data_IF_046877956640
#
_entry.id   IF_046877956640
#
_cell.length_a   1.000
_cell.length_b   1.000
_cell.length_c   1.000
_cell.angle_alpha   90.00
_cell.angle_beta   90.00
_cell.angle_gamma   90.00
#
_symmetry.space_group_name_H-M   'P 1'
#
loop_
_entity.id
_entity.type
_entity.pdbx_description
1 polymer ?
#
# COMPACT_ATOMS: atom_id res chain seq x y z
N UNK A 1 77.25 -78.19 55.67
CA UNK A 1 77.31 -76.91 54.79
C UNK A 1 77.01 -75.70 56.29
N UNK A 2 77.79 -75.04 56.19
CA UNK A 2 78.09 -74.05 57.32
C UNK A 2 77.31 -73.31 57.04
N UNK A 3 76.11 -72.64 58.22
CA UNK A 3 74.88 -71.72 58.01
C UNK A 3 75.60 -70.17 58.35
N UNK A 4 77.13 -70.10 58.76
CA UNK A 4 77.53 -68.75 58.40
C UNK A 4 77.65 -68.48 57.06
N UNK A 5 77.76 -69.30 55.82
CA UNK A 5 77.90 -68.64 54.89
C UNK A 5 76.98 -68.26 53.87
N UNK A 6 75.47 -69.20 54.51
CA UNK A 6 74.38 -68.53 53.93
C UNK A 6 74.10 -66.94 54.28
N UNK A 7 74.23 -66.85 55.21
CA UNK A 7 73.79 -65.35 55.72
C UNK A 7 75.08 -64.09 55.41
N UNK A 8 75.85 -64.35 55.17
CA UNK A 8 77.52 -63.98 54.34
C UNK A 8 77.01 -63.60 52.92
N UNK A 9 76.38 -64.43 52.05
CA UNK A 9 76.11 -64.50 50.57
C UNK A 9 74.83 -63.81 50.47
N UNK A 10 73.66 -64.01 51.65
CA UNK A 10 72.53 -63.14 51.45
C UNK A 10 72.92 -61.99 51.61
N UNK A 11 73.64 -61.61 52.50
CA UNK A 11 73.81 -59.65 52.91
C UNK A 11 74.73 -59.22 51.43
N UNK A 12 75.39 -59.91 51.04
CA UNK A 12 76.00 -59.23 49.74
C UNK A 12 75.02 -59.57 48.81
N UNK A 13 74.55 -60.51 48.68
CA UNK A 13 73.09 -60.33 47.30
C UNK A 13 72.15 -59.36 47.16
N UNK A 14 71.99 -58.91 49.39
CA UNK A 14 70.77 -58.11 49.24
C UNK A 14 71.15 -56.35 49.25
N UNK A 15 72.84 -56.08 49.23
CA UNK A 15 73.88 -55.21 49.14
C UNK A 15 73.99 -54.86 47.60
N UNK A 16 74.12 -55.91 46.76
CA UNK A 16 73.91 -55.64 45.42
C UNK A 16 72.57 -55.32 45.02
N UNK A 17 71.47 -55.93 45.28
CA UNK A 17 70.27 -55.57 45.27
C UNK A 17 70.32 -53.61 45.25
N UNK A 18 70.63 -53.52 46.69
CA UNK A 18 69.80 -52.25 46.69
C UNK A 18 70.93 -51.16 46.10
N UNK A 19 72.35 -51.34 45.43
CA UNK A 19 72.90 -50.21 44.66
C UNK A 19 72.09 -50.17 43.28
N UNK A 20 72.19 -51.53 42.57
CA UNK A 20 71.37 -52.02 41.51
C UNK A 20 69.43 -50.91 41.67
N UNK A 21 69.28 -51.38 41.95
CA UNK A 21 67.97 -50.67 42.54
C UNK A 21 67.14 -49.22 42.19
N UNK A 22 68.14 -48.04 42.65
CA UNK A 22 67.87 -46.88 41.65
C UNK A 22 68.33 -46.74 40.07
N UNK A 23 68.83 -47.64 39.88
CA UNK A 23 69.22 -47.34 38.47
C UNK A 23 67.93 -47.84 37.57
N UNK A 24 67.91 -48.68 38.24
CA UNK A 24 66.27 -49.64 37.17
C UNK A 24 65.14 -48.76 37.27
N UNK A 25 64.92 -48.68 38.55
CA UNK A 25 64.04 -47.17 38.85
C UNK A 25 64.04 -45.72 37.97
N UNK A 26 65.54 -45.59 37.98
CA UNK A 26 65.64 -44.52 37.30
C UNK A 26 65.57 -44.47 35.81
N UNK A 27 65.87 -45.46 35.48
CA UNK A 27 65.47 -46.54 33.64
C UNK A 27 64.28 -46.37 33.56
N UNK A 28 63.32 -47.05 33.87
CA UNK A 28 61.92 -47.31 34.19
C UNK A 28 61.16 -45.60 34.49
N UNK A 29 61.71 -45.12 35.03
CA UNK A 29 61.02 -43.51 35.53
C UNK A 29 61.25 -42.77 33.81
N UNK A 30 62.31 -43.02 33.42
CA UNK A 30 62.55 -42.07 31.87
C UNK A 30 61.88 -42.58 31.00
N UNK A 31 62.08 -44.39 30.87
CA UNK A 31 60.83 -44.95 29.81
C UNK A 31 59.31 -44.55 29.81
N UNK A 32 58.84 -44.73 31.05
CA UNK A 32 57.34 -44.06 31.40
C UNK A 32 57.17 -42.80 30.97
N UNK A 33 57.90 -41.69 31.17
CA UNK A 33 58.29 -40.73 30.70
C UNK A 33 58.20 -40.39 29.03
N UNK A 34 58.83 -41.27 28.71
CA UNK A 34 59.02 -41.12 27.15
C UNK A 34 57.66 -41.64 26.58
N UNK A 35 57.15 -42.98 27.05
CA UNK A 35 56.04 -43.15 26.51
C UNK A 35 54.84 -42.18 26.85
N UNK A 36 55.07 -41.92 28.13
CA UNK A 36 53.75 -40.85 28.31
C UNK A 36 53.40 -39.42 27.70
N UNK A 37 54.79 -39.31 27.15
CA UNK A 37 54.87 -37.82 26.19
C UNK A 37 54.38 -37.96 24.59
N UNK A 38 54.95 -39.50 24.35
CA UNK A 38 54.44 -40.01 22.76
C UNK A 38 53.06 -40.32 23.16
N UNK A 39 52.93 -40.75 23.93
CA UNK A 39 50.91 -41.43 23.33
C UNK A 39 50.01 -39.81 24.25
N UNK A 40 50.81 -38.68 25.08
CA UNK A 40 50.48 -37.22 25.00
C UNK A 40 50.52 -36.64 24.06
N UNK A 41 51.60 -36.88 22.92
CA UNK A 41 51.41 -36.31 21.75
C UNK A 41 50.32 -36.67 20.52
N UNK A 42 50.23 -37.94 20.56
CA UNK A 42 49.41 -38.66 19.80
C UNK A 42 48.14 -38.17 19.92
N UNK A 43 47.68 -38.34 20.97
CA UNK A 43 46.22 -38.28 21.42
C UNK A 43 45.83 -36.16 20.94
N UNK A 44 46.73 -35.63 21.76
CA UNK A 44 46.36 -34.52 20.75
C UNK A 44 46.55 -34.19 19.31
N UNK A 45 47.51 -35.31 18.59
CA UNK A 45 47.31 -34.44 17.35
C UNK A 45 46.19 -35.37 16.94
N UNK A 46 45.49 -36.27 17.19
CA UNK A 46 44.51 -37.01 17.19
C UNK A 46 43.39 -35.85 17.28
N UNK A 47 43.38 -35.28 18.24
CA UNK A 47 42.41 -34.26 18.80
C UNK A 47 42.23 -32.80 17.63
N UNK A 48 43.27 -32.92 17.25
CA UNK A 48 43.77 -31.73 16.56
C UNK A 48 42.98 -32.13 15.53
N UNK A 49 43.15 -33.18 14.78
CA UNK A 49 43.11 -33.74 13.21
C UNK A 49 41.25 -33.72 13.62
N UNK A 50 40.77 -34.37 14.26
CA UNK A 50 39.50 -34.73 14.45
C UNK A 50 38.98 -33.27 14.69
N UNK A 51 39.38 -31.73 15.41
CA UNK A 51 39.02 -30.51 15.33
C UNK A 51 38.80 -29.83 13.86
N UNK A 52 40.37 -30.41 13.31
CA UNK A 52 40.72 -29.71 11.75
C UNK A 52 39.11 -30.18 11.21
N UNK A 53 38.47 -31.46 11.14
CA UNK A 53 37.70 -32.14 10.12
C UNK A 53 36.55 -31.81 10.94
N UNK A 54 36.19 -30.78 12.09
CA UNK A 54 34.72 -30.85 12.18
C UNK A 54 34.12 -29.10 11.89
N UNK A 55 35.92 -28.53 11.80
CA UNK A 55 36.20 -26.94 11.45
C UNK A 55 36.08 -26.76 9.80
N UNK A 56 36.56 -27.61 9.15
CA UNK A 56 36.28 -27.86 7.83
C UNK A 56 34.37 -28.52 7.21
N UNK A 57 33.92 -29.29 8.21
CA UNK A 57 32.77 -29.61 7.84
C UNK A 57 31.72 -28.13 8.00
N UNK A 58 32.06 -27.40 9.22
CA UNK A 58 31.09 -26.27 9.64
C UNK A 58 31.35 -25.28 8.75
N UNK A 59 32.86 -25.21 8.11
CA UNK A 59 33.29 -23.93 7.06
C UNK A 59 32.31 -24.40 6.04
N UNK A 60 32.23 -25.76 5.33
CA UNK A 60 31.33 -26.20 4.08
C UNK A 60 29.83 -26.05 4.26
N UNK A 61 29.43 -26.48 5.24
CA UNK A 61 28.06 -26.55 5.82
C UNK A 61 27.48 -24.72 5.61
N UNK A 62 28.27 -23.66 6.34
CA UNK A 62 27.86 -22.11 6.00
C UNK A 62 27.97 -21.74 4.83
N UNK A 63 29.46 -22.23 3.57
CA UNK A 63 29.38 -21.83 2.69
C UNK A 63 28.30 -21.89 1.51
N UNK A 64 27.77 -23.73 1.92
CA UNK A 64 26.26 -23.78 1.53
C UNK A 64 25.36 -23.36 1.61
N UNK A 65 25.11 -22.94 3.11
CA UNK A 65 23.58 -22.36 3.01
C UNK A 65 24.46 -20.67 3.21
N UNK A 66 25.16 -19.86 2.91
CA UNK A 66 25.18 -18.43 2.67
C UNK A 66 25.34 -18.72 0.73
N UNK A 67 25.17 -19.81 0.08
CA UNK A 67 25.06 -19.98 -1.61
C UNK A 67 23.64 -19.70 -1.75
N UNK A 68 23.42 -20.61 -0.58
CA UNK A 68 21.41 -21.11 -0.96
C UNK A 68 20.79 -19.48 -0.52
N UNK A 69 20.86 -18.70 0.49
CA UNK A 69 20.55 -17.80 0.96
C UNK A 69 21.07 -16.69 -0.18
N UNK A 70 21.87 -16.61 -0.92
CA UNK A 70 22.15 -15.57 -1.87
C UNK A 70 21.65 -15.91 -3.18
N UNK A 71 20.56 -16.56 -3.57
CA UNK A 71 19.93 -17.54 -5.01
C UNK A 71 18.59 -17.23 -4.12
N UNK A 72 18.25 -17.14 -3.13
CA UNK A 72 16.88 -16.76 -2.92
C UNK A 72 17.19 -14.54 -2.20
N UNK A 73 18.24 -14.36 -2.09
CA UNK A 73 18.12 -13.27 -2.33
C UNK A 73 18.41 -12.48 -3.82
N UNK A 74 18.71 -13.34 -4.58
CA UNK A 74 18.97 -12.64 -6.32
C UNK A 74 17.76 -12.75 -7.01
N UNK A 75 17.12 -14.28 -6.86
CA UNK A 75 15.87 -14.34 -7.19
C UNK A 75 14.36 -13.06 -6.56
N UNK A 76 14.57 -12.78 -5.52
CA UNK A 76 13.47 -12.01 -4.32
C UNK A 76 14.21 -10.91 -5.00
N UNK A 77 15.09 -10.11 -5.60
CA UNK A 77 15.37 -9.09 -5.83
C UNK A 77 14.95 -8.79 -7.38
N UNK A 78 15.34 -10.08 -8.43
CA UNK A 78 14.90 -10.04 -9.58
C UNK A 78 13.29 -10.10 -9.63
N UNK A 79 12.64 -10.72 -8.59
CA UNK A 79 11.13 -10.59 -8.78
C UNK A 79 10.37 -9.37 -8.29
N UNK A 80 11.49 -8.43 -7.50
CA UNK A 80 10.85 -7.24 -6.90
C UNK A 80 10.92 -6.14 -8.45
N UNK A 81 12.35 -6.29 -8.95
CA UNK A 81 12.59 -5.23 -10.16
C UNK A 81 11.70 -5.86 -11.00
N UNK A 82 10.88 -6.46 -11.30
CA UNK A 82 9.97 -7.09 -12.63
C UNK A 82 8.76 -6.22 -12.12
N UNK A 83 8.18 -6.67 -10.54
CA UNK A 83 7.32 -5.50 -10.17
C UNK A 83 7.12 -3.97 -10.14
N UNK A 84 8.43 -3.48 -9.77
CA UNK A 84 8.71 -2.05 -10.29
C UNK A 84 9.07 -1.63 -11.41
N UNK A 85 9.17 -2.78 -12.84
CA UNK A 85 8.80 -2.29 -13.80
C UNK A 85 7.56 -2.13 -14.53
N UNK A 86 6.87 -2.97 -13.75
CA UNK A 86 5.41 -3.03 -13.71
C UNK A 86 4.87 -1.98 -13.84
N UNK A 87 5.36 -1.64 -12.55
CA UNK A 87 4.49 -0.40 -12.08
C UNK A 87 4.83 0.66 -12.58
N UNK A 88 6.17 0.79 -12.93
CA UNK A 88 6.52 2.20 -13.60
C UNK A 88 5.53 2.58 -15.11
N UNK A 89 5.42 1.16 -15.52
CA UNK A 89 4.71 1.24 -17.11
C UNK A 89 3.13 1.36 -16.54
N UNK A 90 2.56 0.77 -15.29
CA UNK A 90 1.12 1.48 -14.92
C UNK A 90 1.00 2.92 -14.78
N UNK A 91 2.24 3.30 -14.17
CA UNK A 91 2.02 4.65 -13.22
C UNK A 91 1.92 5.70 -15.35
N UNK A 92 3.03 5.20 -16.12
CA UNK A 92 3.28 5.80 -17.41
C UNK A 92 1.81 5.81 -18.28
N UNK A 93 0.78 4.54 -18.11
CA UNK A 93 -0.35 4.57 -18.39
C UNK A 93 -1.69 5.02 -18.18
N UNK A 94 -1.42 5.44 -16.53
CA UNK A 94 -2.37 6.32 -16.16
C UNK A 94 -2.15 7.94 -16.20
N UNK A 95 -0.87 7.92 -16.55
CA UNK A 95 -0.62 9.71 -16.70
C UNK A 95 -0.62 9.66 -18.39
N UNK A 96 -1.09 9.08 -19.22
CA UNK A 96 -1.48 9.16 -19.99
C UNK A 96 -2.94 9.15 -20.14
N UNK A 97 -4.16 8.41 -19.68
CA UNK A 97 -4.90 8.70 -19.19
C UNK A 97 -5.76 9.55 -18.79
N UNK A 98 -4.87 10.31 -17.74
CA UNK A 98 -4.92 11.98 -17.00
C UNK A 98 -4.91 12.56 -17.67
N UNK A 99 -4.27 12.81 -18.96
CA UNK A 99 -3.99 13.60 -20.00
C UNK A 99 -5.13 13.66 -20.77
N UNK A 100 -5.04 12.36 -21.49
CA UNK A 100 -6.35 12.35 -22.15
C UNK A 100 -7.84 12.91 -21.63
N UNK A 101 -8.04 12.64 -20.29
CA UNK A 101 -9.40 12.98 -19.48
C UNK A 101 -9.22 14.32 -19.26
N UNK A 102 -8.36 14.87 -18.99
CA UNK A 102 -8.48 16.52 -18.65
C UNK A 102 -8.26 16.96 -20.06
N UNK A 103 -8.06 16.18 -21.55
CA UNK A 103 -7.86 17.53 -22.31
C UNK A 103 -9.75 17.22 -23.04
N UNK A 104 -10.47 15.54 -22.45
CA UNK A 104 -11.72 15.61 -23.16
C UNK A 104 -12.97 16.47 -22.06
N UNK A 105 -12.19 16.39 -20.84
CA UNK A 105 -13.38 17.80 -20.28
C UNK A 105 -12.67 19.17 -20.23
N UNK A 106 -11.52 19.86 -20.77
CA UNK A 106 -11.59 20.90 -21.42
C UNK A 106 -12.29 21.35 -22.68
N UNK A 107 -12.56 20.10 -23.68
CA UNK A 107 -13.46 20.06 -24.99
C UNK A 107 -14.56 20.03 -24.35
N UNK A 108 -15.10 19.68 -23.13
CA UNK A 108 -16.54 19.82 -22.89
C UNK A 108 -16.81 21.21 -21.97
N UNK A 109 -16.11 21.84 -21.70
CA UNK A 109 -15.90 23.00 -21.03
C UNK A 109 -15.89 23.77 -21.99
N UNK A 110 -15.01 24.09 -23.04
CA UNK A 110 -15.22 25.28 -23.90
C UNK A 110 -16.77 24.71 -24.71
N UNK A 111 -17.13 23.59 -24.78
CA UNK A 111 -18.52 23.45 -25.61
C UNK A 111 -19.54 24.06 -24.84
N UNK A 112 -19.65 24.08 -23.29
CA UNK A 112 -20.44 24.52 -22.68
C UNK A 112 -20.51 26.14 -22.60
N UNK A 113 -19.15 26.22 -23.01
CA UNK A 113 -18.79 28.18 -23.11
C UNK A 113 -19.82 28.41 -24.02
N UNK A 114 -19.35 28.02 -25.45
CA UNK A 114 -20.04 28.10 -26.38
C UNK A 114 -21.86 27.99 -26.52
N UNK A 115 -22.00 27.23 -26.27
CA UNK A 115 -23.90 26.72 -25.69
C UNK A 115 -23.73 27.92 -24.94
N UNK A 116 -23.47 28.36 -24.00
CA UNK A 116 -24.23 29.63 -23.39
C UNK A 116 -23.87 30.67 -23.86
N UNK A 117 -23.14 31.02 -24.66
CA UNK A 117 -22.60 32.25 -25.32
C UNK A 117 -24.23 32.04 -26.71
N UNK A 118 -24.57 31.20 -27.43
CA UNK A 118 -25.74 30.46 -28.40
C UNK A 118 -26.71 30.95 -27.65
N UNK A 119 -27.29 30.64 -26.53
CA UNK A 119 -28.22 31.04 -25.61
C UNK A 119 -28.55 32.26 -25.19
N UNK A 120 -27.21 32.81 -24.88
CA UNK A 120 -27.25 34.49 -24.31
C UNK A 120 -27.61 35.19 -25.90
N UNK A 121 -26.75 34.58 -27.14
CA UNK A 121 -27.24 35.53 -28.07
C UNK A 121 -29.02 35.09 -28.14
N UNK A 122 -29.47 34.14 -28.41
CA UNK A 122 -31.07 33.83 -29.12
C UNK A 122 -32.04 34.10 -27.91
N UNK A 123 -31.56 34.22 -26.62
CA UNK A 123 -31.90 35.15 -25.40
C UNK A 123 -32.67 36.53 -26.29
N UNK A 124 -31.19 37.35 -26.23
CA UNK A 124 -31.44 38.68 -26.78
C UNK A 124 -31.79 38.78 -28.04
N UNK A 125 -32.23 37.94 -29.21
CA UNK A 125 -33.19 38.05 -30.34
C UNK A 125 -34.08 37.77 -30.08
N UNK A 126 -34.47 36.96 -29.03
CA UNK A 126 -36.06 36.92 -28.80
C UNK A 126 -36.26 38.53 -28.27
N UNK A 127 -36.16 38.54 -27.39
CA UNK A 127 -36.52 39.79 -26.71
C UNK A 127 -36.42 40.96 -27.80
N UNK A 128 -35.46 40.94 -28.85
CA UNK A 128 -35.39 42.20 -30.04
C UNK A 128 -37.14 41.77 -30.64
N UNK A 129 -37.11 40.56 -31.11
CA UNK A 129 -38.24 40.41 -31.96
C UNK A 129 -39.65 40.07 -31.55
N UNK A 130 -39.74 39.61 -30.54
CA UNK A 130 -41.31 39.37 -30.01
C UNK A 130 -41.88 40.44 -29.64
N UNK A 131 -40.73 41.64 -28.82
CA UNK A 131 -41.55 42.84 -28.03
C UNK A 131 -42.26 42.51 -26.83
N UNK A 132 -42.44 41.16 -26.62
CA UNK A 132 -43.35 40.58 -25.59
C UNK A 132 -42.16 40.22 -24.33
N UNK A 133 -42.43 41.13 -22.92
CA UNK A 133 -41.80 40.84 -21.96
C UNK A 133 -42.07 39.78 -21.48
N UNK A 134 -41.89 38.25 -21.26
CA UNK A 134 -42.35 37.15 -20.51
C UNK A 134 -40.49 36.29 -20.22
N UNK A 135 -39.75 36.93 -19.46
CA UNK A 135 -38.57 36.34 -19.35
C UNK A 135 -38.43 35.21 -18.41
N UNK A 136 -37.54 34.12 -18.27
CA UNK A 136 -37.27 33.55 -17.13
C UNK A 136 -37.39 33.88 -15.67
N UNK A 137 -37.06 35.68 -15.20
CA UNK A 137 -37.40 36.21 -14.15
C UNK A 137 -38.54 36.33 -14.04
N UNK A 138 -39.27 36.62 -14.68
CA UNK A 138 -40.86 36.41 -14.15
C UNK A 138 -41.46 35.45 -14.36
N UNK A 139 -41.35 34.05 -14.61
CA UNK A 139 -41.32 32.87 -14.41
C UNK A 139 -41.17 32.57 -13.06
N UNK A 140 -39.95 33.19 -12.64
CA UNK A 140 -39.37 32.98 -11.05
C UNK A 140 -40.00 33.49 -9.97
N UNK A 141 -40.15 35.00 -10.49
CA UNK A 141 -40.89 35.59 -9.94
C UNK A 141 -42.56 35.38 -9.03
N UNK A 142 -43.14 34.82 -10.41
CA UNK A 142 -44.39 34.37 -10.24
C UNK A 142 -44.19 33.03 -9.41
N UNK A 143 -43.39 32.19 -9.60
CA UNK A 143 -42.99 30.73 -8.65
C UNK A 143 -43.04 31.47 -7.33
N UNK A 144 -41.82 32.08 -6.73
CA UNK A 144 -41.82 32.78 -5.37
C UNK A 144 -43.06 33.01 -4.78
N UNK A 145 -44.15 34.32 -5.65
CA UNK A 145 -45.04 34.87 -5.23
C UNK A 145 -46.31 33.38 -4.83
N UNK A 146 -46.47 32.71 -5.85
CA UNK A 146 -46.93 31.28 -5.44
C UNK A 146 -47.00 31.10 -4.21
N UNK A 147 -45.37 30.29 -3.84
CA UNK A 147 -44.63 29.70 -2.65
C UNK A 147 -45.21 30.88 -1.37
N UNK A 148 -45.12 32.04 -1.48
CA UNK A 148 -45.77 32.73 -0.53
C UNK A 148 -47.16 33.00 -0.41
N UNK A 149 -47.89 32.52 -1.43
CA UNK A 149 -49.18 32.88 -0.84
C UNK A 149 -49.88 31.15 -0.61
N UNK A 150 -49.21 30.27 -0.65
CA UNK A 150 -49.28 29.18 -0.13
C UNK A 150 -48.81 28.69 1.28
N UNK A 151 -47.80 29.82 1.56
CA UNK A 151 -47.34 29.90 2.76
C UNK A 151 -48.42 30.76 3.93
N UNK A 152 -48.68 32.04 3.30
CA UNK A 152 -49.96 32.65 3.71
C UNK A 152 -51.31 31.78 4.42
N UNK A 153 -51.93 31.00 3.28
CA UNK A 153 -52.99 30.22 3.43
C UNK A 153 -52.65 28.94 4.50
N UNK A 154 -51.26 28.59 4.73
CA UNK A 154 -51.12 27.85 5.80
C UNK A 154 -51.54 28.51 7.40
N UNK A 155 -50.65 29.11 7.02
CA UNK A 155 -50.90 30.61 8.30
C UNK A 155 -51.88 30.98 8.61
N UNK A 156 -52.50 31.16 7.63
CA UNK A 156 -54.08 32.05 7.83
C UNK A 156 -55.24 31.20 8.54
N UNK A 157 -54.80 29.72 7.86
CA UNK A 157 -55.60 28.48 8.70
C UNK A 157 -55.16 28.20 9.88
N UNK A 158 -54.32 28.17 10.04
CA UNK A 158 -53.89 27.69 11.84
C UNK A 158 -54.52 29.07 12.71
N UNK A 159 -54.52 30.35 12.03
CA UNK A 159 -55.18 31.25 12.86
C UNK A 159 -56.42 31.40 13.07
N UNK A 160 -57.64 30.73 11.96
CA UNK A 160 -58.94 29.75 12.20
C UNK A 160 -59.18 31.34 11.35
N UNK A 161 -58.65 31.93 10.50
CA UNK A 161 -59.25 33.05 9.50
C UNK A 161 -59.44 32.50 8.17
N UNK A 162 -60.87 31.72 8.10
CA UNK A 162 -60.80 30.65 6.59
C UNK A 162 -61.07 31.17 5.89
N UNK A 163 -62.31 32.58 5.72
CA UNK A 163 -62.32 33.71 4.31
C UNK A 163 -61.20 33.80 3.70
N UNK A 164 -59.94 34.50 4.64
CA UNK A 164 -58.79 34.74 4.64
C UNK A 164 -58.01 33.52 3.72
N UNK A 165 -57.90 32.50 4.19
CA UNK A 165 -57.30 31.75 4.10
C UNK A 165 -57.68 30.87 2.07
N UNK A 166 -59.16 30.96 2.54
CA UNK A 166 -59.32 30.56 1.05
C UNK A 166 -59.02 31.61 -0.28
N UNK A 167 -59.19 32.71 -0.17
CA UNK A 167 -58.57 33.91 -0.58
C UNK A 167 -57.39 33.77 -1.08
N UNK A 168 -56.52 33.44 -0.17
CA UNK A 168 -54.92 33.00 -0.57
C UNK A 168 -55.00 32.11 -1.02
N UNK A 169 -55.47 30.62 -1.30
CA UNK A 169 -55.64 29.48 -1.63
C UNK A 169 -55.86 29.81 -3.26
N UNK A 170 -57.01 30.40 -3.32
CA UNK A 170 -57.10 30.99 -5.24
C UNK A 170 -56.43 31.55 -5.31
N UNK A 171 -55.92 32.48 -5.13
CA UNK A 171 -54.73 33.55 -5.16
C UNK A 171 -53.50 32.28 -5.44
N UNK A 172 -53.27 31.79 -5.31
CA UNK A 172 -52.09 30.75 -5.41
C UNK A 172 -52.28 30.30 -6.52
N UNK A 173 -53.68 29.16 -6.29
CA UNK A 173 -53.70 28.43 -7.80
C UNK A 173 -53.88 29.01 -8.84
N UNK A 174 -54.42 30.11 -8.80
CA UNK A 174 -54.34 31.43 -10.16
C UNK A 174 -53.39 31.56 -10.70
N UNK A 175 -52.11 31.48 -9.68
CA UNK A 175 -50.74 32.11 -10.39
C UNK A 175 -49.81 31.11 -10.42
N UNK A 176 -50.10 29.43 -10.02
CA UNK A 176 -49.58 28.31 -10.20
C UNK A 176 -50.00 28.54 -12.09
N UNK A 177 -51.35 28.20 -12.25
CA UNK A 177 -51.72 28.46 -13.53
C UNK A 177 -51.19 28.76 -14.57
N UNK A 178 -51.08 30.56 -14.11
CA UNK A 178 -50.39 31.38 -14.85
C UNK A 178 -48.70 30.98 -14.82
N UNK A 179 -47.97 30.48 -13.99
CA UNK A 179 -46.67 30.11 -14.00
C UNK A 179 -46.60 28.91 -15.03
N UNK A 180 -47.37 27.92 -14.80
CA UNK A 180 -47.78 26.53 -16.12
C UNK A 180 -47.38 27.44 -17.68
N UNK A 181 -48.52 28.45 -17.88
CA UNK A 181 -48.64 28.63 -19.19
C UNK A 181 -47.09 29.34 -19.40
N UNK A 182 -47.03 30.42 -18.92
CA UNK A 182 -45.61 31.30 -18.90
C UNK A 182 -44.30 29.86 -19.19
N UNK A 183 -44.33 28.91 -18.39
CA UNK A 183 -43.60 28.00 -18.42
C UNK A 183 -43.52 27.40 -19.72
N UNK A 184 -45.24 26.99 -20.52
CA UNK A 184 -45.46 26.35 -21.67
C UNK A 184 -44.99 27.47 -23.06
N UNK A 185 -45.31 28.71 -22.57
CA UNK A 185 -44.86 29.57 -23.81
C UNK A 185 -43.38 29.98 -24.31
N UNK A 186 -42.61 29.89 -22.56
CA UNK A 186 -40.93 29.87 -22.59
C UNK A 186 -40.51 28.41 -23.43
N UNK A 187 -40.95 27.67 -23.32
CA UNK A 187 -40.71 25.92 -23.63
C UNK A 187 -41.15 25.95 -25.28
N UNK A 188 -42.22 26.76 -25.85
CA UNK A 188 -42.55 26.74 -27.04
C UNK A 188 -42.08 27.38 -27.95
N UNK A 189 -41.70 28.71 -27.68
CA UNK A 189 -40.80 29.81 -28.08
C UNK A 189 -39.64 29.10 -28.45
N UNK A 190 -38.55 28.49 -27.52
CA UNK A 190 -37.36 27.94 -27.80
C UNK A 190 -37.39 26.78 -28.80
N UNK A 191 -38.73 26.26 -28.65
CA UNK A 191 -38.25 25.19 -29.51
C UNK A 191 -38.81 25.33 -31.47
N UNK A 192 -39.41 26.82 -31.22
CA UNK A 192 -39.82 27.04 -32.79
C UNK A 192 -38.72 28.22 -32.94
N UNK A 193 -38.16 28.65 -32.33
CA UNK A 193 -36.75 29.32 -32.77
C UNK A 193 -35.94 28.45 -33.14
N UNK A 194 -35.54 27.01 -32.28
CA UNK A 194 -34.58 25.90 -32.95
C UNK A 194 -34.82 25.03 -34.06
N UNK A 195 -36.21 25.18 -34.74
CA UNK A 195 -36.66 24.67 -36.25
C UNK A 195 -36.47 25.58 -37.36
N UNK A 196 -36.16 27.20 -36.23
CA UNK A 196 -36.14 28.22 -37.77
C UNK A 196 -34.72 28.75 -38.07
N UNK A 197 -33.72 28.05 -37.43
CA UNK A 197 -32.23 28.03 -37.10
C UNK A 197 -31.60 26.58 -37.86
N UNK A 198 -32.68 25.78 -38.44
CA UNK A 198 -32.31 24.37 -38.73
C UNK A 198 -32.53 24.58 -40.32
N UNK A 199 -33.57 25.73 -40.83
CA UNK A 199 -34.00 25.61 -42.16
C UNK A 199 -33.60 27.31 -43.01
N UNK A 200 -32.38 27.51 -42.04
CA UNK A 200 -31.67 28.86 -43.09
C UNK A 200 -29.77 28.48 -42.88
#
# INVERSE_FOLDING_TARGET
>A
MQPYQYALAAGVALLIILTVLPSLFAVAKRRAFDLGKEIGLDTRDAAHAQQIRTLKGELEDIAIHREAEQRKHHTTNADLQRENLALEHRINARDAQLREATDAQAKSDQTIANLKLTITELEERIMSYTGLAVTRADYDLVLKATNTLQLSQRTLKALKSQTQADIAGAQAEALSDLAKRIHAQLRSTAATTARTEEAA
#
